data_IF_626748817528
#
_entry.id   IF_626748817528
#
_cell.length_a   1.000
_cell.length_b   1.000
_cell.length_c   1.000
_cell.angle_alpha   90.00
_cell.angle_beta   90.00
_cell.angle_gamma   90.00
#
_symmetry.space_group_name_H-M   'P 1'
#
loop_
_entity.id
_entity.type
_entity.pdbx_description
1 polymer ?
#
# COMPACT_ATOMS: atom_id res chain seq x y z
N UNK A 1 8.40 -16.97 14.46
CA UNK A 1 7.76 -16.31 15.30
C UNK A 1 6.85 -15.57 14.53
N UNK A 2 5.72 -15.09 14.76
CA UNK A 2 4.17 -15.08 13.80
C UNK A 2 4.44 -12.95 14.18
N UNK A 3 4.04 -12.57 13.40
CA UNK A 3 4.08 -10.78 13.83
C UNK A 3 2.58 -10.25 14.24
N UNK A 4 3.41 -9.98 15.55
CA UNK A 4 1.70 -9.30 16.23
C UNK A 4 1.93 -8.05 15.75
N UNK A 5 0.94 -7.29 15.16
CA UNK A 5 1.15 -5.71 15.54
C UNK A 5 0.56 -5.49 16.36
N UNK A 6 1.12 -4.26 16.98
CA UNK A 6 0.53 -3.80 18.36
C UNK A 6 -0.83 -2.69 18.42
N UNK A 7 -1.05 -2.08 16.74
CA UNK A 7 -1.79 -0.86 16.14
C UNK A 7 -2.81 -1.72 15.70
N UNK A 8 -4.03 -2.22 16.33
CA UNK A 8 -4.47 -4.03 15.15
C UNK A 8 -5.61 -2.53 14.33
N UNK A 9 -5.78 -1.70 14.94
CA UNK A 9 -7.13 -0.32 14.05
C UNK A 9 -6.78 0.32 12.94
N UNK A 10 -5.32 -0.09 12.27
CA UNK A 10 -4.54 1.02 11.17
C UNK A 10 -3.88 0.09 10.50
N UNK A 11 -4.51 0.43 9.24
CA UNK A 11 -3.93 -0.39 7.66
C UNK A 11 -3.82 0.78 6.95
N UNK A 12 -3.18 0.05 5.82
CA UNK A 12 -1.94 1.27 5.11
C UNK A 12 -2.63 0.35 3.73
N UNK A 13 -2.90 1.00 2.37
CA UNK A 13 -2.83 0.67 1.14
C UNK A 13 -2.15 1.24 0.41
N UNK A 14 -1.43 0.84 -0.92
CA UNK A 14 -1.06 1.17 -2.00
C UNK A 14 -1.97 0.80 -2.79
N UNK A 15 -2.29 2.14 -3.48
CA UNK A 15 -3.29 2.01 -4.55
C UNK A 15 -2.91 2.05 -6.19
N UNK A 16 -2.76 1.38 -7.03
CA UNK A 16 -2.94 1.04 -8.12
C UNK A 16 -3.48 1.45 -9.15
N UNK A 17 -4.87 1.04 -8.74
CA UNK A 17 -6.45 1.17 -9.58
C UNK A 17 -7.52 1.15 -9.06
N UNK A 18 -7.98 2.16 -8.48
CA UNK A 18 -8.40 3.16 -9.74
C UNK A 18 -7.71 4.33 -8.72
N UNK A 19 -6.48 4.62 -9.90
CA UNK A 19 -5.55 6.16 -9.80
C UNK A 19 -6.58 6.90 -10.87
N UNK A 20 -5.93 8.21 -10.18
CA UNK A 20 -6.38 9.57 -10.96
C UNK A 20 -5.14 9.50 -12.61
N UNK A 21 -5.62 9.74 -13.71
CA UNK A 21 -4.97 9.71 -14.27
C UNK A 21 -4.07 11.61 -14.69
N UNK A 22 -3.03 11.67 -15.41
CA UNK A 22 -2.56 13.17 -15.11
C UNK A 22 -3.64 14.26 -16.00
N UNK A 23 -4.63 13.65 -16.40
CA UNK A 23 -6.17 14.22 -16.83
C UNK A 23 -7.11 14.54 -15.56
N UNK A 24 -6.99 13.62 -14.75
CA UNK A 24 -7.68 13.95 -13.78
C UNK A 24 -9.07 13.57 -14.04
N UNK A 25 -9.25 12.85 -15.00
CA UNK A 25 -10.88 12.39 -15.48
C UNK A 25 -11.04 10.86 -15.54
N UNK A 26 -9.79 10.31 -15.99
CA UNK A 26 -9.95 9.09 -16.27
C UNK A 26 -9.23 7.98 -15.62
N UNK A 27 -9.81 6.75 -14.74
CA UNK A 27 -8.97 6.16 -14.07
C UNK A 27 -7.98 5.43 -14.93
N UNK A 28 -6.68 5.00 -14.15
CA UNK A 28 -5.91 4.64 -14.66
C UNK A 28 -4.97 3.54 -13.98
N UNK A 29 -4.34 2.31 -14.35
CA UNK A 29 -3.66 1.27 -13.81
C UNK A 29 -2.35 2.08 -13.69
N UNK A 30 -1.74 1.71 -12.62
CA UNK A 30 -0.10 1.92 -12.26
C UNK A 30 0.48 1.19 -12.19
N UNK A 31 2.04 1.15 -12.69
CA UNK A 31 2.66 -0.27 -12.22
C UNK A 31 3.26 0.17 -10.73
N UNK A 32 3.78 -0.81 -10.21
CA UNK A 32 4.25 -0.55 -8.77
C UNK A 32 5.74 -1.30 -8.98
N UNK A 33 6.25 -0.77 -8.47
CA UNK A 33 7.73 -1.00 -8.08
C UNK A 33 8.31 -1.61 -6.82
N UNK A 34 9.17 -2.25 -6.26
CA UNK A 34 9.44 -2.83 -5.54
C UNK A 34 10.21 -2.08 -4.48
N UNK A 35 10.28 -1.36 -4.71
CA UNK A 35 11.60 0.23 -4.42
C UNK A 35 10.24 0.64 -3.35
N UNK A 36 8.78 0.91 -3.98
CA UNK A 36 7.92 1.70 -3.32
C UNK A 36 7.17 0.57 -2.52
N UNK A 37 7.07 -0.45 -2.86
CA UNK A 37 6.30 -1.66 -1.69
C UNK A 37 7.26 -1.44 -0.56
N UNK A 38 9.05 -1.48 -0.72
CA UNK A 38 9.85 -1.65 0.19
C UNK A 38 9.69 -0.57 1.47
N UNK A 39 9.56 1.10 0.75
CA UNK A 39 9.65 1.79 1.27
C UNK A 39 8.33 2.60 2.02
N UNK A 40 7.07 1.98 2.04
CA UNK A 40 6.27 1.74 2.68
C UNK A 40 6.39 0.68 3.81
N UNK A 41 6.72 -0.48 3.48
CA UNK A 41 6.61 -1.78 4.11
C UNK A 41 7.49 -1.20 5.70
N UNK A 42 8.85 -0.20 5.15
CA UNK A 42 9.33 -0.43 6.77
C UNK A 42 8.68 0.43 7.55
N UNK A 43 8.25 1.43 7.26
CA UNK A 43 7.56 2.61 8.62
C UNK A 43 6.33 1.45 9.01
N UNK A 44 5.75 0.87 8.39
CA UNK A 44 4.59 -0.16 8.56
C UNK A 44 5.07 -1.03 9.54
N UNK A 45 6.29 -1.42 9.45
CA UNK A 45 7.20 -2.39 10.33
C UNK A 45 7.51 -1.79 11.89
N UNK A 46 8.10 -0.30 11.46
CA UNK A 46 8.26 0.38 12.74
C UNK A 46 7.16 0.74 13.22
N UNK A 47 5.76 1.37 12.91
CA UNK A 47 4.85 1.35 13.91
C UNK A 47 3.88 0.55 14.42
N UNK A 48 4.69 -0.76 13.65
CA UNK A 48 3.89 -2.39 14.19
C UNK A 48 1.92 -1.80 14.03
N UNK A 49 2.02 -1.68 12.54
CA UNK A 49 0.56 -1.08 11.80
C UNK A 49 0.42 -2.71 11.56
N UNK A 50 -0.87 -2.55 11.81
CA UNK A 50 -1.37 -4.54 11.55
C UNK A 50 -1.67 -4.89 10.30
N UNK A 51 -1.84 -4.60 8.87
CA UNK A 51 -1.44 -4.81 7.62
C UNK A 51 -1.54 -3.66 6.34
N UNK A 52 -0.86 -4.37 5.49
CA UNK A 52 -0.04 -3.33 4.36
C UNK A 52 -0.53 -3.59 3.23
N UNK A 53 -1.71 -3.45 2.57
CA UNK A 53 -2.25 -4.06 1.08
C UNK A 53 -1.83 -3.08 0.09
N UNK A 54 -1.66 -4.08 -1.27
CA UNK A 54 -1.03 -3.32 -2.25
C UNK A 54 -2.75 -4.04 -3.45
N UNK A 55 -3.02 -3.00 -3.85
CA UNK A 55 -4.41 -2.98 -4.77
C UNK A 55 -4.03 -2.72 -6.18
N UNK A 56 -4.24 -4.14 -6.95
CA UNK A 56 -4.26 -3.78 -8.43
C UNK A 56 -4.66 -4.98 -8.99
N UNK A 57 -5.49 -4.46 -10.23
CA UNK A 57 -5.99 -5.22 -11.50
C UNK A 57 -5.00 -6.37 -11.48
N UNK A 58 -5.79 -8.10 -11.16
CA UNK A 58 -4.97 -9.08 -12.14
C UNK A 58 -5.02 -8.90 -13.69
#
# INVERSE_FOLDING_TARGET
MVYKPKNENVFLVLLHYPVLGKDKKTPIITSFTPLDLHDIARPARTYEINTYYIVQPL
#
